data_IF_642746312508
#
_entry.id   IF_642746312508
#
_cell.length_a   1.000
_cell.length_b   1.000
_cell.length_c   1.000
_cell.angle_alpha   90.00
_cell.angle_beta   90.00
_cell.angle_gamma   90.00
#
_symmetry.space_group_name_H-M   'P 1'
#
loop_
_entity.id
_entity.type
_entity.pdbx_description
1 polymer ?
#
# COMPACT_ATOMS: atom_id res chain seq x y z
N UNK A 1 -6.94 27.60 -12.45
CA UNK A 1 -6.12 28.61 -11.71
C UNK A 1 -4.95 27.48 -11.24
N UNK A 2 -5.42 26.14 -10.82
CA UNK A 2 -4.53 25.63 -10.12
C UNK A 2 -3.39 25.08 -11.44
N UNK A 3 -4.06 24.48 -12.26
CA UNK A 3 -2.93 23.56 -13.28
C UNK A 3 -2.00 24.30 -14.07
N UNK A 4 -1.32 25.91 -13.77
CA UNK A 4 -1.11 26.66 -14.67
C UNK A 4 0.05 26.67 -13.32
N UNK A 5 -0.58 27.14 -12.14
CA UNK A 5 0.56 27.04 -11.19
C UNK A 5 1.20 26.07 -10.63
N UNK A 6 0.56 24.53 -11.04
CA UNK A 6 1.22 23.51 -11.15
C UNK A 6 2.37 23.08 -11.58
N UNK A 7 2.10 23.02 -13.42
CA UNK A 7 2.85 23.49 -14.16
C UNK A 7 4.13 24.36 -14.41
N UNK A 8 4.33 25.82 -13.93
CA UNK A 8 5.29 26.40 -13.13
C UNK A 8 5.78 26.02 -11.63
N UNK A 9 5.43 25.03 -11.51
CA UNK A 9 6.49 24.67 -9.97
C UNK A 9 6.99 23.39 -10.42
N UNK A 10 6.08 22.24 -11.24
CA UNK A 10 7.27 21.50 -11.47
C UNK A 10 7.91 21.83 -12.92
N UNK A 11 8.07 22.82 -13.27
CA UNK A 11 8.81 23.15 -14.47
C UNK A 11 10.10 23.79 -13.75
N UNK A 12 10.01 24.31 -12.81
CA UNK A 12 11.17 25.01 -12.09
C UNK A 12 12.48 23.96 -11.81
N UNK A 13 12.48 22.90 -11.73
CA UNK A 13 12.53 21.97 -10.61
C UNK A 13 13.15 20.42 -11.49
N UNK A 14 12.33 20.70 -12.90
CA UNK A 14 11.84 19.33 -13.55
C UNK A 14 13.27 18.47 -13.96
N UNK A 15 14.04 19.08 -14.44
CA UNK A 15 15.67 18.25 -14.42
C UNK A 15 15.93 17.63 -13.55
N UNK A 16 15.85 18.18 -11.87
CA UNK A 16 16.50 17.33 -10.72
C UNK A 16 15.49 16.41 -10.81
N UNK A 17 13.62 16.16 -11.09
CA UNK A 17 12.65 15.11 -10.64
C UNK A 17 12.95 14.44 -12.17
N UNK A 18 13.27 14.33 -13.17
CA UNK A 18 13.98 13.52 -14.31
C UNK A 18 15.17 12.71 -14.01
N UNK A 19 16.46 13.62 -13.38
CA UNK A 19 17.62 13.13 -12.79
C UNK A 19 17.11 11.92 -11.52
N UNK A 20 15.85 12.31 -10.68
CA UNK A 20 15.95 11.34 -9.72
C UNK A 20 15.10 10.28 -10.27
N UNK A 21 14.13 10.20 -10.98
CA UNK A 21 13.25 9.32 -11.43
C UNK A 21 14.61 8.22 -12.99
N UNK A 22 15.54 8.85 -12.87
CA UNK A 22 16.75 8.37 -13.71
C UNK A 22 16.72 7.14 -12.72
N UNK A 23 17.36 7.40 -11.27
CA UNK A 23 17.78 6.30 -10.70
C UNK A 23 16.85 5.75 -10.19
N UNK A 24 15.85 6.03 -10.26
CA UNK A 24 14.13 5.00 -9.65
C UNK A 24 14.54 4.08 -10.91
N UNK A 25 14.68 4.42 -12.08
CA UNK A 25 14.25 3.27 -12.87
C UNK A 25 15.58 2.87 -13.49
N UNK A 26 16.38 2.93 -12.75
CA UNK A 26 17.78 2.04 -12.52
C UNK A 26 18.08 1.15 -11.55
N UNK A 27 17.17 1.59 -10.22
CA UNK A 27 17.50 1.05 -9.19
C UNK A 27 16.13 0.31 -8.36
N UNK A 28 15.09 0.69 -8.94
CA UNK A 28 13.64 0.44 -8.25
C UNK A 28 13.13 -1.11 -8.61
N UNK A 29 13.22 -1.62 -9.73
CA UNK A 29 12.96 -3.05 -9.78
C UNK A 29 13.32 -3.86 -8.46
N UNK A 30 14.73 -4.01 -8.54
CA UNK A 30 15.77 -5.11 -7.99
C UNK A 30 16.87 -3.76 -7.07
N UNK A 31 16.02 -3.50 -5.76
CA UNK A 31 16.66 -2.70 -5.05
C UNK A 31 18.11 -3.24 -4.20
N UNK A 32 19.37 -3.02 -4.25
CA UNK A 32 20.37 -3.16 -3.84
C UNK A 32 20.27 -3.35 -2.62
N UNK A 33 21.32 -3.90 -1.74
CA UNK A 33 21.57 -4.49 -0.04
C UNK A 33 21.67 -2.74 0.23
N UNK A 34 20.15 -2.41 0.95
CA UNK A 34 20.64 -0.86 1.64
C UNK A 34 19.45 -1.29 2.55
N UNK A 35 19.68 -0.29 3.59
CA UNK A 35 18.66 0.19 4.51
C UNK A 35 17.37 0.79 3.82
N UNK A 36 16.43 0.67 4.34
CA UNK A 36 15.03 1.11 4.02
C UNK A 36 15.01 1.94 5.35
N UNK A 37 14.00 2.78 5.51
CA UNK A 37 13.22 3.75 6.55
C UNK A 37 12.96 2.52 7.89
N UNK A 38 12.78 1.34 7.89
CA UNK A 38 12.64 0.06 8.45
C UNK A 38 14.13 -0.19 8.96
N UNK A 39 15.21 1.12 9.50
CA UNK A 39 16.60 0.58 9.60
C UNK A 39 17.04 -0.32 10.78
N UNK A 40 16.13 -0.01 11.54
CA UNK A 40 16.06 -0.90 13.50
C UNK A 40 15.64 -2.20 12.68
N UNK A 41 15.40 -2.72 11.42
CA UNK A 41 14.92 -4.23 11.00
C UNK A 41 16.16 -4.80 9.99
N UNK A 42 17.14 -3.77 9.79
CA UNK A 42 18.78 -4.26 9.23
C UNK A 42 19.04 -4.32 7.63
N UNK A 43 19.95 -4.64 7.36
CA UNK A 43 19.76 -4.42 5.76
C UNK A 43 19.38 -5.60 4.84
N UNK A 44 18.97 -5.23 3.68
CA UNK A 44 17.89 -6.07 2.73
C UNK A 44 18.02 -5.76 1.62
N UNK A 45 18.28 -6.78 0.39
CA UNK A 45 18.43 -6.94 -0.97
C UNK A 45 17.17 -7.11 -1.44
N UNK A 46 16.54 -7.22 -2.44
CA UNK A 46 15.51 -7.19 -3.24
C UNK A 46 14.23 -6.88 -2.41
N UNK A 47 14.30 -5.86 -1.50
CA UNK A 47 12.72 -5.56 -0.41
C UNK A 47 11.66 -5.36 -1.57
N UNK A 48 10.90 -6.09 -1.03
CA UNK A 48 9.37 -5.62 -2.08
C UNK A 48 9.22 -4.61 -2.02
N UNK A 49 8.76 -4.13 -0.67
CA UNK A 49 8.19 -2.90 -0.17
C UNK A 49 8.58 -2.08 -0.94
N UNK A 50 10.02 -2.01 -0.66
CA UNK A 50 10.92 -0.53 -1.16
C UNK A 50 10.55 -0.55 -2.20
N UNK A 51 10.96 -1.85 -3.40
CA UNK A 51 10.67 -2.19 -4.84
C UNK A 51 9.31 -1.06 -4.95
N UNK A 52 8.53 -1.58 -4.50
CA UNK A 52 6.91 -0.96 -4.74
C UNK A 52 7.31 0.69 -4.58
N UNK A 53 7.61 1.18 -3.52
CA UNK A 53 7.54 2.87 -3.45
C UNK A 53 8.60 3.13 -4.50
N UNK A 54 9.61 2.78 -5.46
CA UNK A 54 10.25 3.51 -6.44
C UNK A 54 9.49 3.35 -7.56
N UNK A 55 8.32 2.16 -7.65
CA UNK A 55 7.82 2.12 -8.65
C UNK A 55 6.80 2.80 -8.71
N UNK A 56 5.92 2.93 -7.79
CA UNK A 56 5.25 4.15 -7.86
C UNK A 56 5.79 5.81 -7.92
N UNK A 57 6.87 6.05 -7.60
CA UNK A 57 7.50 7.02 -7.54
C UNK A 57 8.01 7.24 -9.23
N UNK A 58 8.19 6.46 -10.14
CA UNK A 58 8.30 6.35 -11.20
C UNK A 58 6.95 6.56 -12.13
N UNK A 59 5.99 6.28 -11.75
CA UNK A 59 4.42 6.61 -11.84
C UNK A 59 4.05 8.14 -11.67
N UNK A 60 4.44 8.31 -10.82
CA UNK A 60 4.10 9.65 -10.35
C UNK A 60 5.23 10.71 -11.14
N UNK A 61 6.21 10.31 -11.39
CA UNK A 61 7.16 10.98 -12.46
C UNK A 61 6.32 11.77 -13.85
N UNK A 62 5.76 10.35 -14.26
CA UNK A 62 4.79 10.02 -15.71
C UNK A 62 3.91 11.15 -15.55
N UNK A 63 3.12 11.36 -14.66
CA UNK A 63 1.99 12.75 -14.16
C UNK A 63 2.67 14.19 -14.10
N UNK A 64 3.76 13.75 -13.45
CA UNK A 64 4.68 15.04 -13.90
C UNK A 64 4.79 15.56 -15.00
N UNK A 65 5.59 14.68 -15.99
CA UNK A 65 5.66 15.14 -17.35
C UNK A 65 4.41 15.70 -17.94
N UNK A 66 3.65 14.63 -17.68
CA UNK A 66 2.38 15.66 -18.72
C UNK A 66 2.14 16.78 -17.87
N UNK A 67 1.61 17.21 -16.58
CA UNK A 67 1.51 18.76 -16.21
C UNK A 67 2.26 19.26 -16.52
N UNK A 68 4.02 19.49 -16.43
CA UNK A 68 4.91 19.87 -17.11
C UNK A 68 4.81 20.17 -19.13
N UNK A 69 4.08 19.49 -19.34
CA UNK A 69 3.97 19.39 -20.96
C UNK A 69 5.36 18.78 -21.79
N UNK A 70 5.69 17.98 -21.20
CA UNK A 70 6.60 16.72 -21.73
C UNK A 70 6.00 15.57 -21.88
N UNK A 71 5.31 15.27 -23.17
CA UNK A 71 4.57 13.93 -23.53
C UNK A 71 5.66 13.03 -23.97
N UNK A 72 6.82 12.98 -24.20
CA UNK A 72 7.68 12.09 -24.51
C UNK A 72 8.13 11.29 -23.24
N UNK A 73 8.18 12.26 -22.38
CA UNK A 73 8.50 11.96 -21.14
C UNK A 73 7.73 11.22 -20.17
N UNK A 74 6.72 11.38 -19.85
CA UNK A 74 5.24 10.59 -19.67
C UNK A 74 5.32 9.90 -20.34
N UNK A 75 5.20 9.30 -21.85
CA UNK A 75 5.15 8.12 -21.93
C UNK A 75 5.65 7.32 -21.84
N UNK A 76 7.02 7.17 -21.60
CA UNK A 76 8.49 6.38 -21.24
C UNK A 76 8.52 6.12 -19.64
N UNK A 77 8.77 7.06 -18.70
CA UNK A 77 8.37 6.94 -17.08
C UNK A 77 7.21 5.70 -16.73
N UNK A 78 5.94 6.09 -17.67
CA UNK A 78 4.60 5.75 -17.99
C UNK A 78 4.54 3.96 -18.08
N UNK A 79 5.36 3.71 -19.24
CA UNK A 79 5.75 2.37 -20.28
C UNK A 79 6.45 1.62 -18.77
N UNK A 80 7.40 2.45 -18.20
CA UNK A 80 8.38 1.35 -17.65
C UNK A 80 7.84 1.42 -16.23
N UNK A 81 6.90 2.06 -15.50
CA UNK A 81 5.96 1.69 -14.39
C UNK A 81 5.51 0.97 -14.44
N UNK A 82 4.71 0.76 -15.78
CA UNK A 82 3.62 -0.48 -15.98
C UNK A 82 4.39 -1.67 -16.33
N UNK A 83 5.62 -1.54 -16.68
CA UNK A 83 6.06 -3.32 -17.06
C UNK A 83 6.95 -3.23 -15.43
N UNK A 84 6.97 -2.59 -14.79
CA UNK A 84 7.65 -2.66 -13.92
C UNK A 84 6.72 -3.10 -12.63
N UNK A 85 5.62 -2.70 -12.38
CA UNK A 85 4.46 -3.04 -11.55
C UNK A 85 4.17 -4.85 -12.09
N UNK A 86 4.04 -4.91 -13.28
CA UNK A 86 4.14 -6.21 -13.77
C UNK A 86 5.43 -7.11 -13.16
N UNK A 87 6.26 -7.04 -13.40
CA UNK A 87 7.40 -8.06 -12.65
C UNK A 87 7.51 -7.66 -11.64
N UNK A 88 7.24 -6.47 -10.25
CA UNK A 88 7.12 -6.75 -9.11
C UNK A 88 6.66 -7.87 -8.61
N UNK A 89 5.13 -7.51 -9.09
CA UNK A 89 3.91 -8.51 -9.04
C UNK A 89 4.37 -10.20 -8.98
N UNK A 90 5.04 -10.39 -9.99
CA UNK A 90 5.58 -11.88 -10.30
C UNK A 90 6.62 -12.22 -9.22
N UNK A 91 7.71 -11.17 -9.09
CA UNK A 91 8.57 -11.38 -7.89
C UNK A 91 8.11 -11.15 -6.41
N UNK A 92 7.77 -10.65 -6.66
CA UNK A 92 7.35 -9.93 -4.99
C UNK A 92 6.26 -11.13 -4.36
N UNK A 93 5.45 -11.44 -4.72
CA UNK A 93 4.24 -11.72 -4.45
C UNK A 93 4.71 -13.95 -4.38
N UNK A 94 4.21 -14.40 -3.21
CA UNK A 94 4.25 -15.83 -2.82
C UNK A 94 3.92 -17.15 -3.78
N UNK A 95 4.33 -17.82 -3.59
CA UNK A 95 4.35 -18.63 -4.39
C UNK A 95 2.75 -19.19 -5.29
N UNK A 96 2.13 -19.39 -4.01
CA UNK A 96 0.32 -19.41 -4.02
C UNK A 96 -0.19 -18.24 -3.90
N UNK A 97 0.85 -17.26 -4.45
CA UNK A 97 -0.02 -15.77 -4.84
C UNK A 97 -0.60 -15.07 -3.29
N UNK A 98 -1.05 -15.50 -2.22
CA UNK A 98 -1.92 -14.83 -1.53
C UNK A 98 -1.48 -13.91 -0.67
N UNK A 99 -0.10 -13.40 -0.68
CA UNK A 99 0.66 -12.46 0.29
C UNK A 99 1.94 -11.93 -0.74
N UNK A 100 2.48 -11.07 -0.39
CA UNK A 100 4.07 -10.66 -0.72
C UNK A 100 4.71 -10.75 -0.04
N UNK A 101 5.75 -11.40 -0.40
CA UNK A 101 7.35 -11.38 0.41
C UNK A 101 8.15 -10.54 0.70
N UNK A 102 8.73 -10.63 2.01
CA UNK A 102 9.51 -9.10 2.66
C UNK A 102 10.55 -9.08 1.10
N UNK A 103 11.11 -10.10 0.77
CA UNK A 103 12.12 -10.03 -0.31
C UNK A 103 11.72 -11.23 -1.18
N UNK A 104 12.45 -10.86 -2.46
CA UNK A 104 11.94 -11.73 -3.76
C UNK A 104 12.57 -13.21 -3.55
N UNK A 105 14.07 -12.83 -3.21
CA UNK A 105 14.27 -14.49 -3.14
C UNK A 105 13.83 -15.29 -1.96
N UNK A 106 12.97 -14.54 -0.91
CA UNK A 106 12.73 -15.32 0.14
C UNK A 106 11.71 -15.46 0.25
N UNK A 107 11.38 -16.63 -0.20
CA UNK A 107 10.34 -17.43 -0.32
C UNK A 107 8.85 -17.93 0.62
N UNK A 108 9.27 -18.08 1.85
CA UNK A 108 8.32 -18.56 3.16
C UNK A 108 8.32 -16.98 3.91
N UNK A 109 8.73 -15.93 3.61
CA UNK A 109 8.53 -14.21 3.93
C UNK A 109 7.42 -13.50 3.46
N UNK A 110 7.17 -12.70 4.32
CA UNK A 110 5.95 -12.16 4.06
C UNK A 110 6.29 -10.16 4.50
N UNK A 111 5.27 -9.14 4.12
CA UNK A 111 5.61 -8.07 4.53
C UNK A 111 4.55 -6.73 4.57
N UNK A 112 4.34 -6.19 5.30
CA UNK A 112 2.71 -5.44 4.99
C UNK A 112 3.62 -4.06 4.55
N UNK A 113 2.35 -4.58 2.87
CA UNK A 113 2.63 -3.39 1.96
C UNK A 113 2.28 -2.00 2.25
N UNK A 114 2.74 -1.38 3.23
CA UNK A 114 1.93 0.06 3.40
C UNK A 114 2.65 1.25 2.30
N UNK A 115 3.35 1.16 1.03
CA UNK A 115 3.45 1.73 0.23
C UNK A 115 1.89 1.66 -0.93
N UNK A 116 1.02 0.87 -0.49
CA UNK A 116 -0.59 0.92 -1.05
C UNK A 116 -0.75 2.33 -0.78
N UNK A 117 -0.24 2.65 0.27
CA UNK A 117 -1.13 4.02 0.89
C UNK A 117 -0.51 4.62 -0.18
N UNK A 118 0.66 5.06 -0.74
CA UNK A 118 0.95 6.51 -1.42
C UNK A 118 0.31 5.84 -3.35
N UNK A 119 0.13 5.10 -3.70
CA UNK A 119 -0.47 4.69 -4.75
C UNK A 119 -2.14 5.23 -4.96
N UNK A 120 -2.57 4.87 -3.23
CA UNK A 120 -4.09 5.44 -3.12
C UNK A 120 -3.94 6.96 -2.96
N UNK A 121 -2.96 7.51 -2.57
CA UNK A 121 -3.53 8.51 -1.98
C UNK A 121 -3.27 9.36 -3.75
N UNK A 122 -2.27 8.98 -4.07
CA UNK A 122 -1.70 9.87 -5.34
C UNK A 122 -2.74 9.37 -6.93
N UNK A 123 -4.09 9.10 -5.99
CA UNK A 123 -4.78 8.30 -6.98
C UNK A 123 -4.56 7.31 -7.98
N UNK A 124 -3.87 6.66 -7.89
CA UNK A 124 -3.13 5.69 -9.33
C UNK A 124 -3.95 4.62 -9.05
N UNK A 125 -4.34 3.73 -8.54
CA UNK A 125 -5.38 3.01 -7.90
C UNK A 125 -6.61 3.13 -8.81
N UNK A 126 -7.24 4.38 -9.37
CA UNK A 126 -8.26 4.94 -9.77
C UNK A 126 -7.86 5.02 -11.48
N UNK A 127 -6.25 4.85 -11.91
CA UNK A 127 -6.31 4.75 -13.32
C UNK A 127 -7.74 3.99 -13.86
N UNK A 128 -7.33 3.99 -15.32
CA UNK A 128 -8.57 3.11 -16.03
C UNK A 128 -10.12 3.09 -15.30
N UNK A 129 -9.91 3.60 -14.16
CA UNK A 129 -11.51 3.46 -13.83
C UNK A 129 -12.82 4.61 -14.51
N UNK A 130 -12.02 5.38 -15.15
CA UNK A 130 -12.95 6.60 -16.01
C UNK A 130 -13.56 6.30 -17.27
N UNK A 131 -14.81 6.28 -17.08
CA UNK A 131 -15.96 6.85 -18.31
C UNK A 131 -15.41 8.25 -18.85
N UNK A 132 -14.29 8.77 -19.19
CA UNK A 132 -13.96 9.17 -19.88
C UNK A 132 -14.47 9.72 -21.45
N UNK A 133 -15.25 10.74 -21.85
CA UNK A 133 -15.73 11.11 -23.21
C UNK A 133 -15.16 10.08 -24.03
N UNK A 134 -15.94 9.22 -25.09
CA UNK A 134 -15.49 8.59 -26.08
C UNK A 134 -16.08 9.84 -26.66
N UNK A 135 -15.29 9.98 -28.09
CA UNK A 135 -15.73 10.55 -29.34
C UNK A 135 -16.66 9.61 -29.85
N UNK A 136 -18.12 9.93 -30.41
CA UNK A 136 -19.40 9.72 -31.00
C UNK A 136 -18.73 8.75 -32.44
N UNK A 137 -18.03 7.91 -32.10
CA UNK A 137 -17.88 7.18 -33.40
C UNK A 137 -17.85 5.71 -33.34
N UNK A 138 -18.63 4.71 -33.50
CA UNK A 138 -18.96 3.55 -33.56
C UNK A 138 -18.14 2.55 -33.90
N UNK A 139 -17.66 1.78 -32.47
CA UNK A 139 -16.99 0.34 -32.94
C UNK A 139 -16.76 -0.18 -31.20
N UNK A 140 -17.94 -0.96 -30.27
CA UNK A 140 -17.31 -1.64 -29.18
C UNK A 140 -15.91 -2.49 -29.51
N UNK A 141 -14.98 -2.16 -28.82
CA UNK A 141 -14.39 -3.14 -28.81
C UNK A 141 -14.52 -4.97 -28.06
N UNK A 142 -14.47 -6.08 -28.43
CA UNK A 142 -14.65 -7.22 -27.69
C UNK A 142 -13.72 -7.29 -26.28
N UNK A 143 -13.93 -6.80 -25.03
CA UNK A 143 -13.64 -6.80 -24.12
C UNK A 143 -11.86 -7.32 -24.08
N UNK A 144 -10.91 -6.26 -24.17
CA UNK A 144 -9.65 -6.29 -23.30
C UNK A 144 -10.10 -6.41 -21.98
N UNK A 145 -9.58 -6.66 -20.85
CA UNK A 145 -9.61 -6.77 -19.45
C UNK A 145 -8.97 -5.25 -19.61
N UNK A 146 -9.56 -4.73 -19.47
CA UNK A 146 -9.24 -2.66 -19.18
C UNK A 146 -8.39 -2.54 -17.57
N UNK A 147 -7.23 -2.69 -17.44
CA UNK A 147 -6.15 -2.59 -16.11
C UNK A 147 -6.62 -1.82 -15.88
N UNK A 148 -7.53 -1.83 -14.48
CA UNK A 148 -8.29 -0.75 -13.84
C UNK A 148 -7.25 -0.89 -12.56
N UNK A 149 -6.67 0.45 -12.13
CA UNK A 149 -5.65 1.08 -11.34
C UNK A 149 -4.38 0.55 -11.75
N UNK A 150 -3.15 1.49 -11.02
CA UNK A 150 -2.24 0.99 -11.57
C UNK A 150 -1.28 -0.39 -11.06
N UNK A 151 -1.75 -0.44 -9.38
CA UNK A 151 -1.33 -1.18 -8.70
C UNK A 151 -2.69 -2.30 -8.74
N UNK A 152 -2.60 -3.38 -9.16
CA UNK A 152 -3.88 -4.30 -9.24
C UNK A 152 -4.52 -4.22 -8.38
N UNK A 153 -5.45 -4.52 -8.17
CA UNK A 153 -6.92 -4.36 -7.25
C UNK A 153 -6.72 -5.87 -6.69
N UNK A 154 -6.54 -6.70 -7.41
CA UNK A 154 -6.71 -8.47 -6.50
C UNK A 154 -5.03 -8.05 -5.48
N UNK A 155 -4.24 -7.22 -5.72
CA UNK A 155 -2.92 -7.32 -4.60
C UNK A 155 -3.36 -6.52 -3.32
N UNK A 156 -4.40 -5.19 -3.37
CA UNK A 156 -4.80 -4.52 -2.05
C UNK A 156 -6.08 -6.05 -1.59
N UNK A 157 -6.73 -6.86 -2.09
CA UNK A 157 -7.35 -7.65 -1.90
C UNK A 157 -6.58 -8.60 -1.15
N UNK A 158 -5.87 -9.26 -1.64
CA UNK A 158 -4.79 -10.48 -1.02
C UNK A 158 -4.43 -10.14 -0.12
N UNK A 159 -3.71 -8.78 0.31
CA UNK A 159 -2.56 -8.30 1.21
C UNK A 159 -3.90 -7.85 2.34
N UNK A 160 -4.81 -7.50 2.19
CA UNK A 160 -5.96 -6.98 3.15
C UNK A 160 -6.36 -8.33 4.03
N UNK A 161 -6.74 -9.49 3.10
CA UNK A 161 -7.14 -10.90 3.68
C UNK A 161 -5.70 -11.41 4.87
N UNK A 162 -4.34 -10.83 3.79
CA UNK A 162 -3.19 -11.62 4.39
C UNK A 162 -2.86 -10.78 5.95
N UNK A 163 -3.39 -9.44 5.89
CA UNK A 163 -3.57 -8.37 7.43
C UNK A 163 -4.43 -9.58 8.60
N UNK A 164 -5.22 -9.97 8.47
CA UNK A 164 -6.02 -10.15 8.90
C UNK A 164 -5.51 -11.58 10.04
N UNK A 165 -4.81 -12.35 8.92
CA UNK A 165 -4.36 -13.60 9.14
C UNK A 165 -2.68 -13.56 10.35
N UNK A 166 -2.00 -12.60 9.62
CA UNK A 166 -0.93 -12.13 10.48
C UNK A 166 -1.06 -11.54 11.88
N UNK A 167 -1.64 -10.74 11.52
CA UNK A 167 -2.17 -9.64 12.86
C UNK A 167 -2.07 -10.49 14.32
N UNK A 168 -1.49 -9.74 15.14
CA UNK A 168 -1.14 -10.32 16.37
C UNK A 168 -2.55 -9.93 18.00
N UNK A 169 -1.62 -9.76 18.46
CA UNK A 169 -2.63 -8.79 19.43
C UNK A 169 -2.48 -7.39 19.54
N UNK A 170 -1.59 -7.38 19.42
CA UNK A 170 -1.12 -5.72 19.57
C UNK A 170 -0.88 -4.93 18.51
N UNK A 171 -1.21 -5.33 17.29
CA UNK A 171 -0.64 -4.88 15.80
C UNK A 171 -0.69 -5.80 15.11
N UNK A 172 -0.51 -5.26 13.62
CA UNK A 172 -0.07 -5.98 12.63
C UNK A 172 1.33 -5.94 12.63
N UNK A 173 2.85 -6.63 12.35
CA UNK A 173 4.08 -6.67 12.53
C UNK A 173 4.45 -6.25 11.23
N UNK A 174 5.61 -5.91 11.22
CA UNK A 174 5.98 -5.15 9.93
C UNK A 174 6.20 -6.26 8.47
N UNK A 175 6.73 -7.56 8.86
CA UNK A 175 6.80 -8.46 8.51
C UNK A 175 7.45 -9.86 9.02
N UNK A 176 7.69 -10.43 8.37
CA UNK A 176 8.05 -12.47 9.10
C UNK A 176 10.01 -12.13 10.27
N UNK A 177 10.68 -10.72 9.94
CA UNK A 177 11.80 -10.86 10.43
C UNK A 177 11.35 -10.70 12.11
N UNK A 178 10.56 -9.89 12.10
CA UNK A 178 10.00 -10.04 13.82
C UNK A 178 8.54 -9.81 14.11
N UNK A 179 8.15 -10.15 15.26
CA UNK A 179 6.82 -9.55 15.99
C UNK A 179 6.64 -8.22 16.49
N UNK A 180 7.38 -7.27 15.83
CA UNK A 180 7.05 -6.04 16.43
C UNK A 180 6.66 -4.91 14.85
N UNK A 181 5.62 -4.03 15.07
CA UNK A 181 4.82 -3.25 14.27
C UNK A 181 5.66 -1.28 14.45
N UNK A 182 5.39 -0.80 13.52
CA UNK A 182 5.34 0.38 13.16
C UNK A 182 4.20 1.29 12.67
N UNK A 183 3.68 1.88 13.96
CA UNK A 183 2.02 2.19 14.68
C UNK A 183 1.75 3.12 13.44
N UNK A 184 2.66 3.92 12.49
CA UNK A 184 2.14 4.72 11.46
C UNK A 184 2.31 4.55 10.36
N UNK A 185 3.14 3.10 10.25
CA UNK A 185 3.19 2.38 8.94
C UNK A 185 2.05 1.54 8.83
N UNK A 186 1.81 0.73 10.09
CA UNK A 186 0.38 0.00 10.22
C UNK A 186 -0.67 0.38 9.78
N UNK A 187 -0.75 2.22 9.88
CA UNK A 187 -1.97 2.90 9.72
C UNK A 187 -2.08 3.23 8.29
N UNK A 188 -0.73 3.06 7.27
CA UNK A 188 -0.69 3.71 6.34
C UNK A 188 -1.14 2.15 5.34
N UNK A 189 -1.17 1.23 6.25
CA UNK A 189 -1.37 -0.23 5.22
C UNK A 189 -3.12 -0.65 5.80
N UNK A 190 -3.36 0.09 6.71
CA UNK A 190 -5.17 0.09 7.25
C UNK A 190 -5.76 0.64 6.56
N UNK A 191 -5.40 1.97 5.99
CA UNK A 191 -5.65 3.03 5.40
C UNK A 191 -6.16 2.67 4.05
N UNK A 192 -6.09 1.43 3.22
CA UNK A 192 -5.67 0.60 2.07
C UNK A 192 -6.43 -0.72 2.49
N UNK A 193 -6.65 -1.29 3.30
CA UNK A 193 -7.69 -2.86 3.50
C UNK A 193 -9.19 -2.78 3.50
N UNK A 194 -9.50 -3.56 3.54
CA UNK A 194 -11.21 -3.79 3.80
C UNK A 194 -11.76 -3.44 5.23
N UNK A 195 -12.75 -3.01 5.65
CA UNK A 195 -13.01 -2.63 6.48
C UNK A 195 -13.23 -3.49 7.69
N UNK A 196 -13.09 -4.63 7.75
CA UNK A 196 -13.28 -5.46 8.49
C UNK A 196 -11.70 -5.88 9.04
N UNK A 197 -10.50 -6.01 8.13
CA UNK A 197 -9.24 -5.87 8.53
C UNK A 197 -8.55 -4.40 9.44
N UNK A 198 -9.56 -3.18 8.57
CA UNK A 198 -9.02 -2.17 9.19
C UNK A 198 -9.58 -1.82 10.76
N UNK A 199 -10.49 -2.26 11.10
CA UNK A 199 -11.15 -2.46 12.08
C UNK A 199 -10.26 -3.06 13.15
N UNK A 200 -10.24 -4.39 12.80
CA UNK A 200 -9.17 -5.27 13.38
C UNK A 200 -7.98 -4.80 13.73
N UNK A 201 -7.02 -4.31 13.03
CA UNK A 201 -6.04 -3.47 12.89
C UNK A 201 -6.53 -2.08 14.19
N UNK A 202 -7.12 -1.23 14.34
CA UNK A 202 -7.16 -0.51 15.35
C UNK A 202 -7.61 -0.88 16.33
N UNK A 203 -8.29 -1.68 16.75
CA UNK A 203 -8.80 -2.61 18.12
C UNK A 203 -7.23 -3.06 18.44
N UNK A 204 -6.45 -3.58 17.68
CA UNK A 204 -4.98 -4.09 18.24
C UNK A 204 -4.41 -3.23 19.02
N UNK A 205 -4.02 -1.90 18.62
CA UNK A 205 -3.23 -0.55 18.54
C UNK A 205 -3.95 0.10 19.93
N UNK A 206 -5.88 -0.19 20.19
CA UNK A 206 -6.04 0.58 21.16
C UNK A 206 -5.96 -0.45 22.44
N UNK A 207 -6.11 -1.92 22.41
CA UNK A 207 -5.87 -2.92 22.93
C UNK A 207 -4.95 -2.36 23.45
N UNK A 208 -3.44 -2.21 22.63
CA UNK A 208 -1.98 -2.07 23.35
C UNK A 208 -1.96 -0.99 24.48
N UNK A 209 -3.01 0.39 23.69
CA UNK A 209 -2.56 1.57 24.34
C UNK A 209 -2.99 1.21 25.80
N UNK A 210 -4.11 0.76 25.71
CA UNK A 210 -4.96 -0.01 26.77
C UNK A 210 -4.47 -0.72 28.17
N UNK A 211 -3.66 -1.57 27.31
CA UNK A 211 -3.02 -2.86 28.57
C UNK A 211 -1.38 -2.58 28.46
N UNK A 212 -0.50 -1.86 27.95
CA UNK A 212 0.73 -1.62 27.70
C UNK A 212 1.37 -1.63 29.33
N UNK A 213 2.70 -2.37 29.29
CA UNK A 213 3.31 -2.34 30.04
C UNK A 213 4.22 -0.56 30.16
N UNK A 214 4.64 -0.07 29.09
CA UNK A 214 5.18 0.89 29.08
C UNK A 214 4.44 1.69 29.68
N UNK A 215 5.51 3.00 30.69
CA UNK A 215 5.00 4.16 31.36
C UNK A 215 5.50 5.07 30.48
N UNK A 216 5.90 5.45 29.05
CA UNK A 216 6.60 6.46 28.52
C UNK A 216 5.81 6.96 26.98
N UNK A 217 5.49 7.96 26.96
CA UNK A 217 4.42 8.66 25.18
C UNK A 217 4.39 7.52 24.72
N UNK A 218 3.36 7.40 24.02
CA UNK A 218 3.04 6.66 22.62
C UNK A 218 4.10 6.48 22.33
N UNK A 219 4.62 5.51 21.86
CA UNK A 219 5.59 4.74 20.53
C UNK A 219 4.92 4.53 19.35
N UNK A 220 5.77 4.61 18.41
CA UNK A 220 5.79 4.55 17.08
C UNK A 220 6.38 2.55 16.82
N UNK A 221 6.97 2.16 17.79
CA UNK A 221 7.47 0.57 17.47
C UNK A 221 7.64 0.28 19.00
N UNK A 222 6.57 -1.00 18.90
CA UNK A 222 6.90 -1.77 20.15
C UNK A 222 6.69 -3.56 19.28
N UNK A 223 6.34 -4.20 20.43
CA UNK A 223 6.37 -5.87 19.98
C UNK A 223 4.38 -5.59 20.18
N UNK A 224 4.33 -6.89 18.68
CA UNK A 224 2.64 -6.90 18.77
C UNK A 224 2.46 -8.34 19.61
N UNK A 225 3.07 -8.59 20.03
CA UNK A 225 2.55 -9.94 21.28
C UNK A 225 2.86 -9.71 22.45
N UNK A 226 3.07 -10.62 23.02
CA UNK A 226 3.17 -10.85 24.63
C UNK A 226 2.57 -9.92 25.65
N UNK A 227 3.61 -8.58 26.81
CA UNK A 227 3.55 -7.50 27.34
C UNK A 227 3.31 -6.32 26.24
N UNK A 228 3.88 -6.44 24.90
CA UNK A 228 3.85 -5.40 24.08
C UNK A 228 5.25 -4.06 24.12
N UNK A 229 5.83 -4.98 24.91
CA UNK A 229 7.30 -3.76 25.37
C UNK A 229 8.11 -3.29 23.98
N UNK A 230 9.04 -2.57 23.89
CA UNK A 230 10.02 -2.53 23.21
C UNK A 230 10.77 -3.68 22.48
N UNK A 231 11.31 -3.83 21.30
CA UNK A 231 12.02 -4.56 20.59
C UNK A 231 13.43 -4.14 21.04
N UNK A 232 14.00 -4.05 21.80
CA UNK A 232 15.00 -3.76 22.46
C UNK A 232 15.86 -1.98 22.22
N UNK A 233 14.94 -1.34 20.54
CA UNK A 233 15.08 -0.03 20.52
C UNK A 233 14.09 0.54 21.05
N UNK A 234 13.95 2.04 21.59
CA UNK A 234 12.89 2.61 22.42
C UNK A 234 12.76 3.74 21.62
N UNK A 235 11.77 3.48 20.83
CA UNK A 235 11.35 5.08 19.94
C UNK A 235 9.69 5.48 21.17
N UNK A 236 9.89 6.55 21.25
CA UNK A 236 8.77 7.48 21.99
C UNK A 236 8.81 9.17 22.03
N UNK A 237 7.78 9.40 21.71
CA UNK A 237 7.73 11.05 21.62
C UNK A 237 7.88 11.55 20.45
N UNK A 238 7.66 10.41 18.94
CA UNK A 238 8.20 11.21 18.26
C UNK A 238 7.14 11.69 17.58
N UNK A 239 6.97 12.59 16.14
CA UNK A 239 5.90 13.20 15.78
C UNK A 239 5.89 12.26 14.75
N UNK A 240 6.16 11.14 14.19
CA UNK A 240 5.72 10.39 13.15
C UNK A 240 3.93 9.80 13.92
N UNK A 241 3.74 9.75 15.02
CA UNK A 241 2.30 9.51 15.22
C UNK A 241 1.15 10.32 14.14
N UNK A 242 1.97 11.26 13.78
CA UNK A 242 0.42 12.01 12.94
C UNK A 242 0.66 10.88 11.43
N UNK A 243 1.35 10.05 10.96
CA UNK A 243 0.64 9.38 10.48
C UNK A 243 -0.76 7.88 11.15
N UNK A 244 -1.03 8.23 12.02
CA UNK A 244 -2.40 7.24 12.23
C UNK A 244 -3.48 8.13 11.46
N UNK A 245 -3.37 9.11 10.96
CA UNK A 245 -4.76 10.50 10.53
C UNK A 245 -4.40 9.97 9.30
N UNK A 246 -3.77 8.98 8.58
CA UNK A 246 -3.41 8.53 7.27
C UNK A 246 -5.07 8.04 6.37
N UNK A 247 -6.30 7.34 7.09
CA UNK A 247 -7.48 6.98 7.08
C UNK A 247 -7.80 8.21 6.77
N UNK A 248 -8.17 9.29 7.23
CA UNK A 248 -8.85 10.57 7.02
C UNK A 248 -8.12 11.48 6.15
N UNK A 249 -7.03 11.12 5.94
CA UNK A 249 -6.17 12.16 4.52
C UNK A 249 -6.95 11.52 3.21
N UNK A 250 -6.63 9.71 3.27
CA UNK A 250 -7.30 8.98 2.12
C UNK A 250 -8.67 9.68 1.75
N UNK A 251 -9.81 9.82 2.84
CA UNK A 251 -11.02 10.24 2.36
C UNK A 251 -11.00 11.73 1.84
N UNK A 252 -9.89 12.35 1.92
CA UNK A 252 -9.99 13.51 1.57
C UNK A 252 -9.42 13.77 -0.25
N UNK A 253 -8.06 12.53 -0.20
CA UNK A 253 -7.64 12.67 -1.60
C UNK A 253 -8.31 12.54 -2.82
N UNK A 254 -7.83 12.35 -3.91
CA UNK A 254 -9.02 12.42 -5.87
C UNK A 254 -9.74 13.19 -5.45
N UNK A 255 -9.79 14.19 -4.87
CA UNK A 255 -11.27 15.00 -5.17
C UNK A 255 -12.60 14.25 -3.77
N UNK A 256 -12.00 13.69 -2.83
CA UNK A 256 -13.47 12.74 -2.02
C UNK A 256 -13.50 11.52 -2.58
N UNK A 257 -13.05 10.98 -3.91
CA UNK A 257 -13.07 9.70 -4.26
C UNK A 257 -11.75 8.82 -4.12
N UNK A 258 -10.64 8.90 -2.84
CA UNK A 258 -9.90 7.53 -2.86
C UNK A 258 -10.35 6.70 -2.34
N UNK A 259 -10.88 6.71 -1.37
CA UNK A 259 -11.46 5.69 -0.61
C UNK A 259 -12.75 5.18 -1.26
N UNK A 260 -13.53 5.51 -2.11
CA UNK A 260 -14.91 5.01 -3.06
C UNK A 260 -14.03 3.53 -4.00
N UNK A 261 -12.92 4.51 -4.18
CA UNK A 261 -12.32 3.91 -5.20
C UNK A 261 -12.09 2.32 -4.78
N UNK A 262 -11.81 2.12 -3.66
CA UNK A 262 -11.41 0.80 -2.80
C UNK A 262 -12.51 0.49 -2.25
N UNK A 263 -13.55 0.48 -2.89
CA UNK A 263 -15.12 -0.16 -2.15
C UNK A 263 -15.21 -1.47 -2.67
N UNK A 264 -13.97 -2.20 -3.90
CA UNK A 264 -13.79 -3.52 -4.31
C UNK A 264 -13.26 -4.70 -3.31
N UNK A 265 -12.92 -3.80 -2.05
CA UNK A 265 -12.31 -4.25 -1.10
C UNK A 265 -13.22 -5.39 -0.14
N UNK A 266 -14.66 -4.47 0.04
CA UNK A 266 -15.27 -4.80 0.58
C UNK A 266 -16.68 -5.57 0.14
N UNK A 267 -16.56 -5.71 -1.09
CA UNK A 267 -17.17 -6.94 -1.61
C UNK A 267 -16.94 -8.65 -1.66
N UNK A 268 -18.00 -9.02 -1.32
CA UNK A 268 -17.83 -10.43 -0.84
C UNK A 268 -17.52 -11.10 -2.44
N UNK A 269 -16.12 -12.08 -2.30
CA UNK A 269 -16.05 -12.82 -3.36
C UNK A 269 -17.00 -13.97 -3.93
N UNK A 270 -18.09 -14.08 -4.17
CA UNK A 270 -19.17 -14.91 -4.56
C UNK A 270 -18.91 -15.17 -6.56
N UNK A 271 -17.77 -14.52 -6.85
CA UNK A 271 -17.22 -14.45 -8.32
C UNK A 271 -16.27 -14.33 -8.34
N UNK A 272 -15.68 -15.13 -7.24
CA UNK A 272 -14.45 -15.67 -8.00
C UNK A 272 -14.07 -16.94 -8.35
N UNK A 273 -13.72 -16.87 -9.61
CA UNK A 273 -13.45 -18.08 -10.63
C UNK A 273 -12.47 -19.38 -9.85
N UNK A 274 -12.33 -19.34 -8.86
CA UNK A 274 -11.12 -20.08 -8.01
C UNK A 274 -11.42 -20.31 -6.87
N UNK A 275 -11.10 -21.92 -6.65
CA UNK A 275 -11.78 -22.74 -5.49
C UNK A 275 -10.94 -22.45 -4.11
N UNK A 276 -10.02 -21.60 -4.29
CA UNK A 276 -9.22 -21.23 -3.12
C UNK A 276 -9.73 -20.05 -2.54
N UNK A 277 -9.94 -19.00 -3.05
CA UNK A 277 -10.84 -17.84 -2.35
C UNK A 277 -11.84 -17.46 -2.31
N UNK A 278 -12.15 -18.92 -2.35
CA UNK A 278 -14.15 -19.51 -1.83
C UNK A 278 -14.12 -20.07 -0.30
N UNK A 279 -12.45 -20.18 0.13
CA UNK A 279 -12.31 -20.93 1.47
C UNK A 279 -12.29 -19.87 2.31
N UNK A 280 -11.42 -18.81 2.10
CA UNK A 280 -10.87 -17.84 2.64
C UNK A 280 -12.32 -16.67 3.06
N UNK A 281 -13.05 -16.81 1.84
CA UNK A 281 -14.08 -15.83 2.15
C UNK A 281 -15.16 -16.48 2.80
N UNK A 282 -14.95 -17.84 2.93
CA UNK A 282 -15.87 -18.54 4.14
C UNK A 282 -16.06 -18.39 5.78
N UNK A 283 -14.50 -18.52 5.38
CA UNK A 283 -13.66 -18.11 6.73
C UNK A 283 -13.76 -17.21 7.38
N UNK A 284 -13.69 -16.04 6.61
CA UNK A 284 -14.02 -14.75 7.08
C UNK A 284 -15.56 -14.37 7.35
N UNK A 285 -16.83 -14.75 6.55
CA UNK A 285 -17.84 -14.94 6.83
C UNK A 285 -18.15 -15.49 8.11
N UNK A 286 -17.63 -16.70 8.49
CA UNK A 286 -18.37 -17.27 9.59
C UNK A 286 -17.68 -16.38 10.93
N UNK A 287 -16.49 -15.62 11.06
CA UNK A 287 -15.95 -14.79 11.84
C UNK A 287 -16.40 -13.36 11.64
N UNK A 288 -17.54 -12.66 10.82
CA UNK A 288 -18.20 -11.74 10.91
C UNK A 288 -19.44 -12.30 11.70
N UNK A 289 -19.86 -13.13 12.12
CA UNK A 289 -20.83 -13.42 12.76
C UNK A 289 -20.72 -13.64 14.59
N UNK A 290 -19.25 -13.21 14.68
CA UNK A 290 -18.76 -13.02 16.63
C UNK A 290 -18.19 -12.08 16.55
N UNK A 291 -18.36 -10.70 16.06
CA UNK A 291 -17.91 -9.73 16.77
C UNK A 291 -18.50 -8.78 17.19
N UNK A 292 -17.82 -7.69 18.50
CA UNK A 292 -18.86 -7.14 19.25
C UNK A 292 -18.99 -5.76 18.28
N UNK A 293 -20.16 -5.05 19.16
CA UNK A 293 -20.98 -3.41 18.51
C UNK A 293 -20.17 -2.73 18.99
N UNK A 294 -18.97 -2.32 19.31
CA UNK A 294 -18.54 -0.62 20.05
C UNK A 294 -17.20 -0.54 19.56
N UNK A 295 -17.29 0.12 18.27
CA UNK A 295 -16.39 1.40 17.54
C UNK A 295 -17.06 1.23 16.19
N UNK A 296 -17.88 2.43 15.63
CA UNK A 296 -17.65 3.41 14.42
C UNK A 296 -17.14 4.85 14.88
N UNK A 297 -15.79 4.80 13.87
CA UNK A 297 -15.52 5.81 13.27
C UNK A 297 -15.94 6.25 11.83
#
# INVERSE_FOLDING_TARGET
>A
HGEKQARRWVQRSYRLWKQWTGYLVEYSLEPANQLSTDDFAGWLALQTNLALKGIIGINAMSHMAQVAGESEDASYFKDIADEYISKWEEFGMSRDKTHAKLAYDWYGSWTTLYNLYADAQLCFHLEGSGKGKTPSSGQKPLKPHQKEGFVPKHIYKKQSTWYHYVRQKYGLPLDSRHLYTKTDWEFFAMAVANEDTRSEILESVAKWVNETVTDRPLTDLHETEGEGNYPGVTFFARPVVGGHFAFLALQRACGGHAREGLSFLDEDDTAADDDDDAAAARAATEFRSHSFPWIRW
#
